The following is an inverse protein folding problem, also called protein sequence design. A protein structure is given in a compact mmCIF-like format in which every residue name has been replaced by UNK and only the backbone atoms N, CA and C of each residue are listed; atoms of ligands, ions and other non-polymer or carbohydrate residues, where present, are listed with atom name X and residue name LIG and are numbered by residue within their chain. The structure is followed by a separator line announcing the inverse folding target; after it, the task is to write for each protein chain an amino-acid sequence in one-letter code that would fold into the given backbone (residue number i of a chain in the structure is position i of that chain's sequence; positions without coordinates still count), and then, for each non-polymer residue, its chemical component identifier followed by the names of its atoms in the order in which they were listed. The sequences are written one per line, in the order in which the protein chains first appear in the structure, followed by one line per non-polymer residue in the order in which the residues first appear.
data_IF_939101815349
#
_entry.id   IF_939101815349
#
_cell.length_a   1.000
_cell.length_b   1.000
_cell.length_c   1.000
_cell.angle_alpha   90.00
_cell.angle_beta   90.00
_cell.angle_gamma   90.00
#
_symmetry.space_group_name_H-M   'P 1'
#
loop_
_entity.id
_entity.type
_entity.pdbx_description
1 polymer ?
#
# COMPACT_ATOMS: atom_id res chain seq x y z
N UNK A 1 -1.48 -37.00 -5.35
CA UNK A 1 -0.11 -37.03 -5.11
C UNK A 1 1.08 -36.19 -6.27
N UNK A 2 0.66 -36.82 -7.53
CA UNK A 2 1.30 -36.13 -8.98
C UNK A 2 0.86 -34.72 -9.00
N UNK A 3 -0.19 -34.32 -8.95
CA UNK A 3 -1.21 -33.29 -9.49
C UNK A 3 -0.53 -31.89 -9.04
N UNK A 4 -0.37 -31.89 -7.68
CA UNK A 4 0.06 -30.65 -6.99
C UNK A 4 1.46 -30.52 -7.24
N UNK A 5 2.13 -31.08 -7.43
CA UNK A 5 3.56 -30.63 -7.89
C UNK A 5 3.90 -30.35 -9.37
N UNK A 6 3.06 -30.67 -10.25
CA UNK A 6 3.02 -30.53 -11.50
C UNK A 6 2.32 -29.29 -11.36
N UNK A 7 0.75 -28.95 -10.98
CA UNK A 7 -0.02 -27.70 -10.72
C UNK A 7 0.81 -26.15 -10.17
N UNK A 8 1.74 -26.43 -9.22
CA UNK A 8 2.61 -24.85 -9.29
C UNK A 8 3.24 -24.56 -10.13
N UNK A 9 4.21 -25.51 -11.04
CA UNK A 9 5.22 -25.21 -12.40
C UNK A 9 3.85 -24.32 -13.22
N UNK A 10 2.74 -24.80 -13.45
CA UNK A 10 1.78 -24.50 -15.00
C UNK A 10 0.81 -23.88 -14.52
N UNK A 11 0.45 -23.28 -13.34
CA UNK A 11 0.24 -22.09 -13.01
C UNK A 11 1.23 -21.01 -13.18
N UNK A 12 2.32 -21.05 -12.29
CA UNK A 12 3.29 -20.05 -12.49
C UNK A 12 3.83 -20.21 -13.77
N UNK A 13 3.76 -20.79 -15.00
CA UNK A 13 3.93 -20.16 -16.06
C UNK A 13 3.26 -20.00 -16.83
N UNK A 14 1.69 -19.96 -16.57
CA UNK A 14 0.50 -19.56 -17.64
C UNK A 14 0.36 -18.21 -16.69
N UNK A 15 0.64 -17.85 -15.47
CA UNK A 15 0.51 -16.16 -15.09
C UNK A 15 2.02 -15.75 -16.03
N UNK A 16 3.09 -16.10 -15.65
CA UNK A 16 3.92 -15.58 -17.16
C UNK A 16 3.92 -15.06 -17.53
N UNK A 17 3.08 -16.31 -18.98
CA UNK A 17 2.49 -15.65 -19.68
C UNK A 17 1.79 -14.63 -20.18
N UNK A 18 0.63 -14.50 -19.46
CA UNK A 18 -0.12 -13.57 -19.36
C UNK A 18 0.31 -11.86 -19.31
N UNK A 19 1.20 -12.00 -18.45
CA UNK A 19 2.10 -11.11 -18.05
C UNK A 19 2.68 -10.40 -19.30
N UNK A 20 3.59 -11.52 -19.94
CA UNK A 20 3.91 -10.70 -20.85
C UNK A 20 3.21 -10.81 -22.10
N UNK A 21 1.77 -10.78 -21.74
CA UNK A 21 0.77 -10.81 -23.24
C UNK A 21 0.52 -9.41 -23.06
N UNK A 22 -0.02 -9.14 -21.60
CA UNK A 22 -0.61 -7.96 -21.37
C UNK A 22 -0.01 -6.58 -21.39
N UNK A 23 1.34 -6.63 -21.17
CA UNK A 23 2.54 -5.86 -21.44
C UNK A 23 3.37 -5.20 -23.02
N UNK A 24 2.80 -6.35 -23.54
CA UNK A 24 3.37 -5.83 -24.76
C UNK A 24 3.78 -4.75 -25.68
N UNK A 25 2.41 -3.75 -24.78
CA UNK A 25 2.21 -1.99 -25.26
C UNK A 25 3.15 -0.97 -23.95
N UNK A 26 3.94 -1.45 -23.35
CA UNK A 26 3.78 -0.69 -21.97
C UNK A 26 5.35 -0.62 -22.02
N UNK A 27 5.96 0.92 -22.05
CA UNK A 27 7.28 1.06 -22.29
C UNK A 27 8.10 0.91 -20.71
N UNK A 28 7.53 1.28 -19.88
CA UNK A 28 8.28 1.32 -18.12
C UNK A 28 8.44 -0.16 -17.89
N UNK A 29 9.65 -0.21 -16.84
CA UNK A 29 9.98 -1.86 -16.45
C UNK A 29 8.83 -2.40 -15.29
N UNK A 30 8.40 -3.37 -15.84
CA UNK A 30 7.26 -4.38 -15.16
C UNK A 30 8.19 -4.19 -13.83
N UNK A 31 9.29 -4.34 -13.49
CA UNK A 31 9.71 -5.37 -12.63
C UNK A 31 9.78 -4.26 -11.52
N UNK A 32 9.86 -3.12 -12.13
CA UNK A 32 9.66 -1.87 -11.24
C UNK A 32 8.32 -1.25 -11.08
N UNK A 33 7.11 -1.11 -11.50
CA UNK A 33 5.97 -0.99 -11.46
C UNK A 33 5.46 -2.47 -10.83
N UNK A 34 5.82 -3.26 -10.81
CA UNK A 34 5.64 -4.48 -9.67
C UNK A 34 6.07 -4.11 -7.94
N UNK A 35 7.06 -3.61 -7.96
CA UNK A 35 8.01 -3.88 -7.02
C UNK A 35 7.20 -2.47 -6.30
N UNK A 36 6.98 -1.47 -6.66
CA UNK A 36 5.74 -0.33 -6.24
C UNK A 36 4.89 -0.73 -5.86
N UNK A 37 3.55 -1.34 -6.72
CA UNK A 37 2.52 -2.02 -6.82
C UNK A 37 2.34 -2.61 -5.54
N UNK A 38 3.26 -3.77 -4.83
CA UNK A 38 3.71 -4.91 -4.16
C UNK A 38 3.80 -3.59 -2.63
N UNK A 39 4.78 -2.95 -2.62
CA UNK A 39 5.40 -2.00 -2.07
C UNK A 39 4.25 -1.04 -1.38
N UNK A 40 3.40 -0.59 -2.27
CA UNK A 40 2.44 0.49 -2.18
C UNK A 40 1.32 0.33 -0.87
N UNK A 41 1.80 -0.81 -0.60
CA UNK A 41 1.02 -1.21 0.43
C UNK A 41 1.28 -2.11 1.80
N UNK A 42 1.65 -0.91 2.88
CA UNK A 42 2.85 -1.72 4.25
C UNK A 42 1.69 -2.08 4.59
N UNK A 43 0.71 -2.12 4.92
CA UNK A 43 -0.58 -3.13 5.72
C UNK A 43 -0.20 -4.45 5.94
N UNK A 44 -0.70 -4.76 4.32
CA UNK A 44 -0.28 -6.18 3.77
C UNK A 44 1.40 -6.91 4.08
N UNK A 45 2.22 -5.99 3.73
CA UNK A 45 3.80 -6.27 4.47
C UNK A 45 3.85 -6.65 6.00
N UNK A 46 3.35 -5.88 6.74
CA UNK A 46 3.25 -5.67 8.10
C UNK A 46 2.36 -7.52 8.61
N UNK A 47 1.28 -7.46 7.93
CA UNK A 47 0.71 -8.57 7.89
C UNK A 47 1.67 -9.75 8.04
N UNK A 48 1.73 -9.90 6.57
CA UNK A 48 2.79 -10.69 5.98
C UNK A 48 4.04 -11.03 6.73
N UNK A 49 4.37 -10.02 7.37
CA UNK A 49 5.91 -10.13 8.49
C UNK A 49 5.55 -10.77 9.71
N UNK A 50 4.14 -10.54 10.03
CA UNK A 50 3.80 -11.25 11.31
C UNK A 50 3.29 -12.39 11.66
N UNK A 51 3.13 -13.17 10.29
CA UNK A 51 3.16 -14.12 10.05
C UNK A 51 3.97 -15.29 9.93
N UNK A 52 5.34 -14.53 9.50
CA UNK A 52 6.44 -14.98 9.21
C UNK A 52 7.26 -15.04 10.65
N UNK A 53 6.80 -14.11 11.80
CA UNK A 53 7.45 -14.47 12.71
C UNK A 53 6.35 -15.38 13.93
N UNK A 54 5.40 -15.86 13.27
CA UNK A 54 4.57 -16.62 13.91
C UNK A 54 5.70 -18.25 13.84
N UNK A 55 5.58 -18.26 12.77
CA UNK A 55 6.22 -19.59 12.02
C UNK A 55 7.32 -20.32 12.38
N UNK A 56 8.59 -18.67 12.76
CA UNK A 56 9.61 -18.87 13.81
C UNK A 56 9.39 -19.51 14.93
N UNK A 57 8.56 -19.46 15.45
CA UNK A 57 8.03 -19.82 16.79
C UNK A 57 7.03 -21.61 16.30
N UNK A 58 6.66 -21.91 15.31
CA UNK A 58 6.71 -23.01 15.43
C UNK A 58 7.33 -24.06 15.80
N UNK A 59 7.52 -25.22 16.72
CA UNK A 59 8.43 -25.75 17.16
C UNK A 59 8.25 -27.18 16.06
N UNK A 60 9.61 -27.48 15.49
CA UNK A 60 10.11 -28.37 14.32
C UNK A 60 10.26 -27.43 12.73
N UNK A 61 10.28 -26.07 12.88
CA UNK A 61 10.94 -25.47 11.64
C UNK A 61 12.35 -24.98 12.15
N UNK A 62 13.25 -24.62 11.31
CA UNK A 62 14.29 -24.04 11.63
C UNK A 62 13.85 -22.53 11.44
N UNK A 63 14.30 -21.27 12.58
CA UNK A 63 13.52 -20.52 13.35
C UNK A 63 14.37 -19.31 11.88
N UNK A 64 15.68 -19.65 11.74
CA UNK A 64 16.30 -18.77 11.03
C UNK A 64 16.15 -18.05 9.45
N UNK A 65 15.74 -18.80 9.00
CA UNK A 65 15.21 -18.52 7.44
C UNK A 65 14.25 -17.59 7.66
N UNK A 66 13.19 -17.79 8.71
CA UNK A 66 12.04 -16.64 8.68
C UNK A 66 11.99 -15.92 9.52
N UNK A 67 12.99 -15.31 10.69
CA UNK A 67 13.36 -14.24 11.08
C UNK A 67 14.24 -13.87 10.01
N UNK A 68 15.05 -13.96 9.22
CA UNK A 68 15.74 -13.47 8.06
C UNK A 68 15.14 -12.60 7.24
N UNK A 69 13.48 -13.16 7.03
CA UNK A 69 12.44 -13.14 5.87
C UNK A 69 12.08 -12.58 6.87
N UNK A 70 11.39 -12.13 8.06
CA UNK A 70 10.97 -10.76 8.87
C UNK A 70 11.71 -10.04 9.00
N UNK A 71 12.81 -10.23 9.47
CA UNK A 71 13.35 -8.69 9.00
C UNK A 71 13.37 -8.11 7.92
N UNK A 72 13.58 -8.96 7.18
CA UNK A 72 13.64 -8.08 5.33
C UNK A 72 12.50 -7.16 5.46
N UNK A 73 11.43 -8.08 5.45
CA UNK A 73 10.21 -7.94 5.33
C UNK A 73 9.65 -6.93 6.24
N UNK A 74 9.88 -7.45 7.34
CA UNK A 74 9.30 -5.46 8.12
C UNK A 74 10.36 -4.67 8.04
N UNK A 75 11.98 -4.51 7.65
CA UNK A 75 12.45 -3.28 7.30
C UNK A 75 11.79 -2.70 6.21
N UNK A 76 11.70 -3.36 4.68
CA UNK A 76 10.79 -2.98 3.82
C UNK A 76 9.39 -2.47 4.18
N UNK A 77 8.79 -3.33 5.08
CA UNK A 77 7.07 -2.42 5.59
C UNK A 77 7.44 -0.98 6.03
N UNK A 78 8.44 -1.00 7.14
CA UNK A 78 9.07 0.13 7.71
C UNK A 78 9.53 1.40 6.57
N UNK A 79 10.05 0.89 6.43
CA UNK A 79 10.55 2.35 4.60
C UNK A 79 9.30 2.32 4.30
N UNK A 80 7.90 1.93 3.57
CA UNK A 80 7.50 2.20 2.84
C UNK A 80 6.53 2.43 3.48
N UNK A 81 6.05 2.25 4.72
CA UNK A 81 4.96 3.06 5.84
C UNK A 81 5.16 4.59 6.02
N UNK A 82 7.12 5.02 6.22
CA UNK A 82 7.19 6.33 6.52
C UNK A 82 7.10 6.84 5.07
N UNK A 83 7.15 6.40 4.11
CA UNK A 83 6.77 6.93 2.90
C UNK A 83 5.21 7.32 2.70
N UNK A 84 4.52 6.28 2.30
CA UNK A 84 3.03 6.66 2.88
C UNK A 84 2.21 7.59 3.77
N UNK A 85 3.01 7.79 4.74
CA UNK A 85 2.59 8.51 5.55
C UNK A 85 3.05 10.03 5.36
N UNK A 86 4.52 10.06 4.50
CA UNK A 86 4.67 11.76 4.04
C UNK A 86 3.91 12.06 2.93
N UNK A 87 2.99 11.01 2.06
CA UNK A 87 2.63 11.44 1.41
C UNK A 87 0.72 11.39 1.19
N UNK A 88 0.76 10.89 2.40
CA UNK A 88 -0.67 11.17 3.32
C UNK A 88 -0.50 12.47 3.77
N UNK A 89 0.80 12.90 4.63
CA UNK A 89 0.67 14.28 5.16
C UNK A 89 0.90 15.74 3.90
N UNK A 90 1.10 15.33 2.66
CA UNK A 90 1.64 16.22 1.77
C UNK A 90 0.39 16.63 0.99
N UNK A 91 -0.90 14.75 1.06
CA UNK A 91 -1.64 14.89 0.66
C UNK A 91 -2.93 16.09 1.61
N UNK A 92 -2.90 15.83 2.87
CA UNK A 92 -3.39 16.67 3.21
C UNK A 92 -2.92 17.97 3.80
N UNK A 93 -1.91 17.87 3.30
CA UNK A 93 -1.44 19.39 3.36
C UNK A 93 -1.69 20.51 2.19
N UNK A 94 -2.15 19.68 0.71
CA UNK A 94 -2.33 20.31 -0.31
C UNK A 94 -3.55 20.53 -0.36
N UNK A 95 -4.26 19.61 0.76
CA UNK A 95 -6.07 19.77 0.62
C UNK A 95 -6.73 20.96 1.70
N UNK A 96 -5.70 21.13 2.85
CA UNK A 96 -5.72 22.30 4.10
C UNK A 96 -5.21 23.74 3.39
N UNK A 97 -4.56 23.67 2.39
CA UNK A 97 -4.13 24.85 1.46
C UNK A 97 -4.74 25.24 0.80
N UNK A 98 -6.01 24.28 -0.22
CA UNK A 98 -7.65 24.95 -0.56
C UNK A 98 -8.51 25.01 0.16
N UNK A 99 -8.50 25.00 1.96
CA UNK A 99 -9.05 25.27 2.72
C UNK A 99 -8.73 25.96 3.80
N UNK A 100 -8.30 27.40 3.08
CA UNK A 100 -8.64 28.73 3.98
C UNK A 100 -8.59 30.17 3.48
N UNK A 101 -9.13 31.39 3.39
CA UNK A 101 -10.08 31.58 3.89
C UNK A 101 -11.40 31.85 3.32
N UNK A 102 -12.21 31.75 2.56
CA UNK A 102 -13.46 32.10 2.21
C UNK A 102 -14.23 33.26 3.36
N UNK A 103 -14.09 34.37 3.01
CA UNK A 103 -14.42 35.24 3.94
C UNK A 103 -15.65 35.42 4.29
N UNK A 104 -15.51 35.40 6.15
CA UNK A 104 -17.20 35.90 7.01
C UNK A 104 -18.42 36.07 6.08
N UNK A 105 -19.03 35.24 5.26
CA UNK A 105 -20.13 35.28 5.12
C UNK A 105 -21.17 35.93 5.89
N UNK A 106 -21.02 35.50 7.04
CA UNK A 106 -21.66 35.85 8.41
C UNK A 106 -21.79 37.28 8.73
N UNK A 107 -20.53 37.90 8.30
CA UNK A 107 -20.62 39.89 8.79
C UNK A 107 -20.98 40.15 7.87
N UNK A 108 -21.73 39.78 6.45
CA UNK A 108 -22.95 39.93 5.53
C UNK A 108 -24.07 40.26 6.18
N UNK A 109 -24.96 39.32 6.54
CA UNK A 109 -26.11 39.27 7.16
C UNK A 109 -26.41 40.00 8.41
N UNK A 110 -26.01 41.23 8.29
CA UNK A 110 -26.60 42.29 9.43
C UNK A 110 -28.15 41.86 8.79
N UNK A 111 -28.77 41.64 9.33
CA UNK A 111 -30.64 41.51 9.27
C UNK A 111 -31.09 42.78 9.51
N UNK A 112 -31.27 43.97 9.03
CA UNK A 112 -31.97 44.93 9.06
C UNK A 112 -33.25 44.36 9.76
N UNK A 113 -33.66 45.21 11.15
CA UNK A 113 -34.94 45.06 11.38
C UNK A 113 -35.96 45.92 10.58
N UNK A 114 -36.39 45.49 9.71
CA UNK A 114 -37.53 45.97 9.19
C UNK A 114 -38.87 45.99 9.81
N UNK A 115 -39.09 47.43 10.35
CA UNK A 115 -40.06 48.00 11.36
C UNK A 115 -41.26 47.24 10.69
N UNK A 116 -42.13 46.45 11.71
CA UNK A 116 -43.52 46.09 11.72
C UNK A 116 -44.29 47.42 12.71
N UNK A 117 -45.16 47.73 12.06
CA UNK A 117 -45.86 48.75 12.33
C UNK A 117 -46.89 48.40 14.13
#
# INVERSE_FOLDING_TARGET
GDGLVSQIPALITSISAGIIVTRSTSEDNLGADLSRELTSKPRAIMVATGVLVAFALVPGLPPTPFLILAAASGFVAFTAQRQATVEEEEAEAAAEEQEQPEEKVEDYLHVDPLEIQ
#
